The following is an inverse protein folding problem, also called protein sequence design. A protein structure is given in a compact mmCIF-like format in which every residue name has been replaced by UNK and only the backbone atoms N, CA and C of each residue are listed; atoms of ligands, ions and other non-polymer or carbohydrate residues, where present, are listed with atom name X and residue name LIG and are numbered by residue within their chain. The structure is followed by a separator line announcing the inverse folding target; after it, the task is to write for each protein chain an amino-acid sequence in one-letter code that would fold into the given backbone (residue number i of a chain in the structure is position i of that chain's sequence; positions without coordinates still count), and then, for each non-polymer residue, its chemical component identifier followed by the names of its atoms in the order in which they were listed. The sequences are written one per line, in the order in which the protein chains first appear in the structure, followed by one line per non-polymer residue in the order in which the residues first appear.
data_IF_146476874783
#
_entry.id   IF_146476874783
#
_cell.length_a   1.000
_cell.length_b   1.000
_cell.length_c   1.000
_cell.angle_alpha   90.00
_cell.angle_beta   90.00
_cell.angle_gamma   90.00
#
_symmetry.space_group_name_H-M   'P 1'
#
loop_
_entity.id
_entity.type
_entity.pdbx_description
1 polymer ?
#
# COMPACT_ATOMS: atom_id res chain seq x y z
N UNK A 1 -0.86 10.43 8.63
CA UNK A 1 0.20 9.81 6.79
C UNK A 1 -0.15 10.89 6.35
N UNK A 2 1.24 11.00 5.49
CA UNK A 2 1.65 11.87 4.68
C UNK A 2 2.66 11.90 3.72
N UNK A 3 2.30 12.39 2.61
CA UNK A 3 2.69 11.98 1.21
C UNK A 3 3.05 13.42 0.51
N UNK A 4 4.20 13.76 0.48
CA UNK A 4 4.94 14.88 -0.41
C UNK A 4 6.39 14.28 -1.21
N UNK A 5 6.31 15.88 -2.05
CA UNK A 5 7.09 15.95 -2.95
C UNK A 5 8.39 16.39 -2.53
N UNK A 6 10.24 15.91 -2.93
CA UNK A 6 10.98 16.44 -2.37
C UNK A 6 11.30 18.00 -3.52
N UNK A 7 12.05 19.14 -2.87
CA UNK A 7 12.71 19.88 -3.83
C UNK A 7 13.81 19.20 -4.93
N UNK A 8 14.60 18.07 -4.45
CA UNK A 8 15.28 17.87 -5.99
C UNK A 8 14.83 16.59 -6.36
N UNK A 9 13.70 16.70 -6.35
CA UNK A 9 13.13 15.64 -6.48
C UNK A 9 12.34 14.00 -5.82
N UNK A 10 11.99 13.00 -6.09
CA UNK A 10 11.28 12.22 -5.36
C UNK A 10 10.36 12.55 -4.74
N UNK A 11 9.66 11.39 -4.22
CA UNK A 11 8.45 11.51 -3.54
C UNK A 11 7.97 10.29 -1.96
N UNK A 12 7.53 10.74 -1.19
CA UNK A 12 7.65 10.26 -0.51
C UNK A 12 6.54 10.39 0.64
N UNK A 13 6.06 8.44 1.12
CA UNK A 13 5.30 8.54 1.75
C UNK A 13 5.61 8.11 3.11
N UNK A 14 4.87 8.37 4.14
CA UNK A 14 5.15 8.28 5.62
C UNK A 14 3.58 8.17 6.63
N UNK A 15 3.75 6.45 6.56
CA UNK A 15 2.65 6.48 7.87
C UNK A 15 2.58 7.00 9.15
N UNK A 16 3.66 6.77 9.45
CA UNK A 16 3.30 7.87 11.09
C UNK A 16 3.27 7.09 11.95
N UNK A 17 3.42 5.70 12.07
CA UNK A 17 2.64 4.48 13.36
C UNK A 17 3.63 3.47 13.03
N UNK A 18 3.95 2.98 14.49
CA UNK A 18 4.86 1.99 14.42
C UNK A 18 3.99 0.76 14.15
N UNK A 19 2.42 0.58 14.47
CA UNK A 19 1.55 0.03 14.60
C UNK A 19 1.03 -0.45 13.08
N UNK A 20 1.69 0.15 11.68
CA UNK A 20 1.14 0.11 10.64
C UNK A 20 1.29 -1.03 9.93
N UNK A 21 2.44 -1.98 10.20
CA UNK A 21 2.91 -3.12 9.61
C UNK A 21 1.50 -4.07 10.17
N UNK A 22 1.09 -4.44 11.38
CA UNK A 22 0.08 -5.02 11.48
C UNK A 22 -1.27 -4.81 11.02
N UNK A 23 -1.49 -2.95 11.04
CA UNK A 23 -3.13 -2.73 10.89
C UNK A 23 -2.72 -2.91 8.92
N UNK A 24 -1.81 -3.52 7.94
CA UNK A 24 -1.89 -3.57 7.18
C UNK A 24 -2.48 -5.35 6.86
N UNK A 25 -2.59 -6.17 7.68
CA UNK A 25 -2.81 -7.72 8.01
C UNK A 25 -4.62 -7.34 8.57
N UNK A 26 -4.86 -6.26 9.21
CA UNK A 26 -6.10 -6.26 9.63
C UNK A 26 -7.17 -5.41 8.98
N UNK A 27 -6.76 -4.05 8.41
CA UNK A 27 -7.14 -3.03 7.41
C UNK A 27 -6.97 -3.53 6.10
N UNK A 28 -7.95 -3.80 5.12
CA UNK A 28 -7.47 -3.99 3.79
C UNK A 28 -7.42 -3.01 2.45
N UNK A 29 -8.36 -1.37 2.98
CA UNK A 29 -8.08 -0.34 2.70
C UNK A 29 -6.75 -0.04 2.87
N UNK A 30 -6.28 -0.09 4.09
CA UNK A 30 -4.97 0.71 4.34
C UNK A 30 -3.49 -0.39 3.43
N UNK A 31 -4.24 -1.48 3.31
CA UNK A 31 -2.91 -2.46 2.49
C UNK A 31 -3.27 -2.39 1.03
N UNK A 32 -4.32 -1.53 0.58
CA UNK A 32 -5.00 -1.20 -1.17
C UNK A 32 -4.11 0.25 -1.36
N UNK A 33 -4.45 0.97 0.21
CA UNK A 33 -3.13 2.26 -0.27
C UNK A 33 -2.33 2.03 -0.35
N UNK A 34 -1.36 1.38 0.63
CA UNK A 34 0.41 0.69 0.33
C UNK A 34 1.13 0.10 -1.00
N UNK A 35 0.33 -0.56 -1.41
CA UNK A 35 0.19 -1.23 -2.55
C UNK A 35 -0.31 -0.10 -4.33
N UNK A 36 -0.71 0.89 -3.80
CA UNK A 36 -1.25 1.89 -4.70
C UNK A 36 -0.04 2.82 -4.56
N UNK A 37 0.68 3.32 -3.36
CA UNK A 37 2.03 4.46 -3.21
C UNK A 37 3.24 3.46 -3.76
N UNK A 38 3.40 1.97 -3.43
CA UNK A 38 4.36 1.41 -4.66
C UNK A 38 4.28 0.90 -5.87
N UNK A 39 3.25 1.17 -6.37
CA UNK A 39 3.03 1.13 -7.34
C UNK A 39 3.22 2.75 -8.30
N UNK A 40 3.25 2.99 -7.69
CA UNK A 40 3.45 4.60 -8.23
C UNK A 40 4.31 5.53 -7.76
N UNK A 41 5.66 4.90 -6.79
CA UNK A 41 6.72 5.25 -6.34
C UNK A 41 8.02 3.91 -7.18
N UNK A 42 7.52 3.04 -7.43
CA UNK A 42 8.58 2.36 -7.49
C UNK A 42 8.04 1.03 -8.80
N UNK A 43 6.89 1.02 -9.09
CA UNK A 43 6.02 0.04 -10.35
C UNK A 43 6.02 -0.79 -10.14
N UNK A 44 5.58 -1.43 -8.72
CA UNK A 44 5.41 -2.86 -7.84
C UNK A 44 3.93 -2.93 -8.73
N UNK A 45 4.07 -4.40 -9.05
CA UNK A 45 2.70 -4.56 -9.59
C UNK A 45 2.33 -6.41 -8.87
N UNK A 46 3.51 -6.59 -7.77
CA UNK A 46 3.36 -7.73 -7.11
C UNK A 46 1.78 -8.21 -6.98
N UNK A 47 0.98 -9.36 -7.60
CA UNK A 47 -0.26 -10.09 -7.27
C UNK A 47 0.18 -10.49 -5.68
N UNK A 48 -1.07 -10.65 -5.07
CA UNK A 48 -1.64 -11.08 -3.91
C UNK A 48 -2.39 -11.73 -3.97
N UNK A 49 -2.55 -13.28 -3.11
CA UNK A 49 -4.12 -13.58 -2.70
C UNK A 49 -4.88 -13.02 -2.04
N UNK A 50 -4.92 -11.55 -1.85
CA UNK A 50 -6.02 -10.81 -1.29
C UNK A 50 -6.30 -10.02 -2.52
N UNK A 51 -6.07 -10.22 -3.72
CA UNK A 51 -6.84 -9.02 -4.71
C UNK A 51 -8.31 -10.00 -5.00
N UNK A 52 -8.83 -9.04 -5.20
CA UNK A 52 -10.19 -9.48 -5.48
C UNK A 52 -10.65 -10.15 -6.30
N UNK A 53 -9.90 -10.88 -7.51
CA UNK A 53 -10.38 -11.71 -8.15
C UNK A 53 -10.15 -12.97 -7.66
N UNK A 54 -9.04 -12.99 -6.79
CA UNK A 54 -8.67 -13.87 -5.50
C UNK A 54 -9.77 -14.28 -4.76
N UNK A 55 -10.47 -13.20 -4.09
CA UNK A 55 -11.48 -13.32 -2.92
C UNK A 55 -12.74 -13.66 -3.30
N UNK A 56 -13.16 -13.36 -4.65
CA UNK A 56 -14.06 -14.25 -5.18
C UNK A 56 -14.43 -15.56 -5.74
N UNK A 57 -12.90 -16.31 -5.57
CA UNK A 57 -12.81 -17.90 -5.63
C UNK A 57 -13.22 -18.73 -4.30
N UNK A 58 -12.79 -17.74 -3.58
CA UNK A 58 -13.71 -18.40 -2.18
C UNK A 58 -15.20 -18.53 -1.69
N UNK A 59 -15.46 -19.59 -2.33
CA UNK A 59 -17.09 -19.33 -2.53
C UNK A 59 -17.62 -21.09 -2.16
#
# INVERSE_FOLDING_TARGET
MIYWERPQGGKVFNAGAIGFGWALDADPKLTKLLRNVLYQLAGVKARTPYDPEWLELVK
#
